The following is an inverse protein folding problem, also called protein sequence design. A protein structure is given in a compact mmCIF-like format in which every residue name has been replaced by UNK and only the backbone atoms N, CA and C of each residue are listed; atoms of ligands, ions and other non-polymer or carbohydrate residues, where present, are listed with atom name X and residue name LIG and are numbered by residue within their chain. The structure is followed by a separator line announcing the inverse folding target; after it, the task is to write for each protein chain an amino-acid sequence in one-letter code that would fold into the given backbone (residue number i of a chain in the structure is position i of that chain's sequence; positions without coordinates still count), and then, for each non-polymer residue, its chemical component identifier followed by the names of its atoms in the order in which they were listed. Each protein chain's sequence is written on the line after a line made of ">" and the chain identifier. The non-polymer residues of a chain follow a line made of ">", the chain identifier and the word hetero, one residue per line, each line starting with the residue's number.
data_IF_744521770371
#
_entry.id   IF_744521770371
#
_cell.length_a   1.000
_cell.length_b   1.000
_cell.length_c   1.000
_cell.angle_alpha   90.00
_cell.angle_beta   90.00
_cell.angle_gamma   90.00
#
_symmetry.space_group_name_H-M   'P 1'
#
loop_
_entity.id
_entity.type
_entity.pdbx_description
1 polymer ?
#
# COMPACT_ATOMS: atom_id res chain seq x y z
N UNK A 1 -5.97 -9.88 18.95
CA UNK A 1 -6.84 -10.87 19.68
C UNK A 1 -6.15 -12.10 20.24
N UNK A 2 -6.78 -12.07 21.64
CA UNK A 2 -6.15 -12.87 22.95
C UNK A 2 -6.83 -13.43 23.93
N UNK A 3 -6.61 -14.47 23.92
CA UNK A 3 -7.68 -15.12 25.14
C UNK A 3 -6.91 -15.04 26.54
N UNK A 4 -7.57 -14.19 27.57
CA UNK A 4 -7.08 -14.39 28.53
C UNK A 4 -7.44 -14.90 29.71
N UNK A 5 -6.69 -15.26 31.13
CA UNK A 5 -7.57 -16.39 31.69
C UNK A 5 -9.07 -16.13 32.28
N UNK A 6 -9.29 -14.87 32.57
CA UNK A 6 -9.79 -14.76 33.20
C UNK A 6 -11.33 -13.95 32.21
N UNK A 7 -10.77 -14.00 30.65
CA UNK A 7 -12.12 -14.21 29.92
C UNK A 7 -13.05 -15.21 29.76
N UNK A 8 -14.29 -14.84 29.67
CA UNK A 8 -15.56 -15.97 29.44
C UNK A 8 -15.36 -16.72 28.38
N UNK A 9 -15.86 -18.27 28.25
CA UNK A 9 -15.76 -18.94 27.17
C UNK A 9 -16.61 -18.62 26.20
N UNK A 10 -17.37 -18.08 25.89
CA UNK A 10 -18.85 -17.18 25.00
C UNK A 10 -17.30 -16.06 24.45
N UNK A 11 -16.39 -15.80 24.78
CA UNK A 11 -15.90 -14.14 24.49
C UNK A 11 -14.51 -14.22 23.97
N UNK A 12 -14.25 -16.45 24.05
CA UNK A 12 -12.84 -16.37 23.28
C UNK A 12 -12.72 -16.47 22.23
N UNK A 13 -11.32 -16.50 21.39
CA UNK A 13 -11.34 -16.50 19.88
C UNK A 13 -10.77 -18.07 19.90
N UNK A 14 -11.54 -18.85 18.70
CA UNK A 14 -10.51 -20.04 18.50
C UNK A 14 -10.08 -19.80 16.66
N UNK A 15 -8.90 -20.21 16.73
CA UNK A 15 -8.51 -20.27 15.10
C UNK A 15 -7.49 -21.55 15.36
N UNK A 16 -8.49 -22.23 14.30
CA UNK A 16 -7.93 -23.69 13.28
C UNK A 16 -6.65 -23.29 11.82
N UNK A 17 -5.68 -23.49 12.61
CA UNK A 17 -4.91 -23.90 11.54
C UNK A 17 -4.47 -24.99 10.79
N UNK A 18 -4.43 -25.09 9.56
CA UNK A 18 -4.39 -26.42 8.99
C UNK A 18 -3.15 -26.29 7.58
N UNK A 19 -2.74 -27.74 7.17
CA UNK A 19 -1.89 -27.62 6.03
C UNK A 19 -2.35 -28.81 5.49
N UNK A 20 -2.30 -28.44 4.24
CA UNK A 20 -3.09 -29.22 2.78
C UNK A 20 -4.42 -29.86 3.52
N UNK A 21 -5.18 -29.20 3.72
CA UNK A 21 -6.55 -29.53 4.62
C UNK A 21 -6.20 -30.34 6.01
N UNK A 22 -5.39 -30.72 6.52
CA UNK A 22 -4.96 -31.30 7.85
C UNK A 22 -4.51 -30.60 9.10
N UNK A 23 -4.91 -30.80 10.17
CA UNK A 23 -4.75 -29.70 11.17
C UNK A 23 -3.11 -29.81 11.38
N UNK A 24 -2.57 -28.96 11.91
CA UNK A 24 -1.62 -28.73 12.55
C UNK A 24 -1.67 -28.65 14.10
N UNK A 25 -1.27 -29.92 14.24
CA UNK A 25 -1.15 -30.48 16.18
C UNK A 25 -0.26 -29.73 17.13
N UNK A 26 0.91 -29.23 16.56
CA UNK A 26 1.64 -28.45 17.73
C UNK A 26 1.35 -26.97 17.31
N UNK A 27 0.10 -26.39 16.93
CA UNK A 27 -0.31 -25.20 16.68
C UNK A 27 -1.48 -25.09 18.06
N UNK A 28 -1.86 -24.25 19.15
CA UNK A 28 -2.78 -24.95 20.05
C UNK A 28 -3.20 -23.27 19.85
N UNK A 29 -4.51 -22.93 19.46
CA UNK A 29 -5.55 -22.02 19.64
C UNK A 29 -5.44 -21.18 20.95
N UNK A 30 -5.18 -21.21 21.90
CA UNK A 30 -5.11 -20.73 23.30
C UNK A 30 -3.80 -20.04 23.80
N UNK A 31 -2.56 -20.93 22.93
CA UNK A 31 -1.47 -19.79 22.92
C UNK A 31 -1.23 -18.97 21.70
N UNK A 32 -2.46 -18.65 20.81
CA UNK A 32 -2.11 -17.48 20.09
C UNK A 32 -2.48 -15.96 20.54
N UNK A 33 -1.54 -15.35 20.53
CA UNK A 33 -1.45 -13.58 21.02
C UNK A 33 -1.79 -13.00 19.35
N UNK A 34 -1.85 -12.98 18.62
CA UNK A 34 -1.98 -12.26 17.43
C UNK A 34 -1.80 -13.43 15.87
N UNK A 35 -3.50 -12.63 15.08
CA UNK A 35 -2.84 -12.75 14.24
C UNK A 35 -3.01 -11.84 12.81
N UNK A 36 -2.23 -11.58 12.24
CA UNK A 36 -1.41 -10.64 10.95
C UNK A 36 -1.91 -11.09 9.36
N UNK A 37 -3.21 -9.84 9.06
CA UNK A 37 -3.64 -10.29 7.12
C UNK A 37 -2.43 -8.92 6.81
N UNK A 38 -1.99 -9.65 5.48
CA UNK A 38 -1.46 -8.97 4.61
C UNK A 38 -3.05 -8.63 3.89
N UNK A 39 -3.56 -7.04 3.97
CA UNK A 39 -4.20 -6.26 3.49
C UNK A 39 -4.42 -5.66 2.45
N UNK A 40 -3.14 -5.52 1.88
CA UNK A 40 -2.43 -4.12 0.83
C UNK A 40 -0.77 -4.49 0.83
N UNK A 41 -0.60 -4.81 -0.82
CA UNK A 41 0.51 -4.86 -1.11
C UNK A 41 0.89 -3.70 -2.15
N UNK A 42 2.54 -2.84 -2.07
CA UNK A 42 2.41 -2.47 -3.26
C UNK A 42 4.18 -2.69 -2.98
N UNK A 43 4.45 -2.97 -4.77
CA UNK A 43 5.31 -3.36 -5.02
C UNK A 43 6.68 -2.01 -5.39
N UNK A 44 5.95 -1.12 -5.78
CA UNK A 44 6.79 0.27 -6.16
C UNK A 44 6.15 1.33 -6.08
N UNK A 45 5.11 1.72 -5.35
CA UNK A 45 4.13 2.74 -5.25
C UNK A 45 4.72 3.41 -4.50
N UNK A 46 5.72 4.79 -4.52
CA UNK A 46 6.90 5.32 -4.12
C UNK A 46 5.95 6.51 -3.32
N UNK A 47 4.96 6.67 -4.54
CA UNK A 47 4.01 7.96 -3.32
C UNK A 47 3.51 8.04 -2.69
N UNK A 48 2.56 6.34 -2.80
CA UNK A 48 1.89 5.94 -1.68
C UNK A 48 2.69 5.87 -0.30
N UNK A 49 3.80 5.28 -0.39
CA UNK A 49 5.02 5.00 0.47
C UNK A 49 4.96 6.56 1.27
N UNK A 50 5.78 7.54 0.16
CA UNK A 50 6.09 8.71 0.79
C UNK A 50 4.65 9.52 1.56
N UNK A 51 4.08 9.21 0.97
CA UNK A 51 2.61 9.83 1.87
C UNK A 51 2.22 9.19 3.43
N UNK A 52 2.98 7.80 3.10
CA UNK A 52 2.67 7.21 4.66
C UNK A 52 4.04 7.47 6.27
N UNK A 53 5.15 8.12 4.96
CA UNK A 53 6.39 8.45 5.68
C UNK A 53 5.78 9.75 6.28
N UNK A 54 5.38 10.75 5.58
CA UNK A 54 5.16 12.13 5.99
C UNK A 54 3.60 12.28 6.48
N UNK A 55 2.85 11.25 6.79
CA UNK A 55 1.95 11.41 7.40
C UNK A 55 1.43 10.81 8.51
N UNK A 56 2.44 9.40 8.64
CA UNK A 56 1.70 8.29 9.87
C UNK A 56 3.42 8.42 10.59
N UNK A 57 4.25 8.28 9.53
CA UNK A 57 5.70 7.81 10.57
C UNK A 57 6.50 9.14 10.62
N UNK A 58 5.92 10.15 10.77
CA UNK A 58 6.84 11.73 11.28
C UNK A 58 7.89 12.19 10.33
N UNK A 59 8.30 11.59 9.04
CA UNK A 59 9.50 11.48 8.11
C UNK A 59 10.77 10.94 8.57
N UNK A 60 10.59 9.93 9.80
CA UNK A 60 11.08 8.81 10.14
C UNK A 60 10.83 7.66 9.48
N UNK A 61 11.44 7.23 8.22
CA UNK A 61 11.67 6.09 7.65
C UNK A 61 12.36 4.91 7.85
N UNK A 62 11.87 4.09 8.85
CA UNK A 62 12.96 3.54 9.61
C UNK A 62 12.59 1.90 9.54
N UNK A 63 11.55 1.87 8.23
CA UNK A 63 11.08 -0.15 8.25
C UNK A 63 10.36 -0.46 9.47
N UNK A 64 9.77 0.37 10.43
CA UNK A 64 8.87 -0.51 11.66
C UNK A 64 7.76 -0.56 10.94
N UNK A 65 6.71 -1.37 12.03
CA UNK A 65 5.31 -1.23 11.52
C UNK A 65 4.81 0.32 12.20
N UNK A 66 4.06 0.74 11.83
CA UNK A 66 3.15 2.28 12.22
C UNK A 66 1.99 1.58 12.26
N UNK A 67 1.18 1.82 13.19
CA UNK A 67 -0.04 2.18 13.61
C UNK A 67 -0.90 3.05 12.30
N UNK A 68 -1.84 2.61 11.97
CA UNK A 68 -2.58 3.76 10.41
C UNK A 68 -3.97 3.76 11.68
N UNK A 69 -4.13 5.47 11.92
CA UNK A 69 -5.77 5.44 12.40
C UNK A 69 -6.74 5.43 11.45
N UNK A 70 -8.41 5.40 11.31
CA UNK A 70 -9.27 6.06 10.83
C UNK A 70 -8.97 6.93 10.22
N UNK A 71 -8.47 7.92 10.66
CA UNK A 71 -8.54 9.41 10.43
C UNK A 71 -7.24 9.24 8.86
N UNK A 72 -6.05 8.46 9.42
CA UNK A 72 -4.81 8.52 8.15
C UNK A 72 -6.11 8.12 7.19
N UNK A 73 -6.65 7.07 7.25
CA UNK A 73 -7.16 5.79 6.02
C UNK A 73 -8.01 6.92 5.62
N UNK A 74 -9.10 7.89 5.97
CA UNK A 74 -9.85 8.87 5.46
C UNK A 74 -9.16 10.29 4.88
N UNK A 75 -7.78 10.60 5.19
CA UNK A 75 -6.97 11.53 4.34
C UNK A 75 -6.39 10.86 3.37
N UNK A 76 -6.00 10.14 3.53
CA UNK A 76 -5.38 8.80 2.06
C UNK A 76 -6.65 8.76 1.22
N UNK A 77 -7.61 8.41 1.77
CA UNK A 77 -8.94 8.39 0.81
C UNK A 77 -9.07 9.61 -0.15
N UNK A 78 -9.50 11.09 0.79
CA UNK A 78 -9.22 12.12 0.15
C UNK A 78 -8.62 12.59 -0.52
N UNK A 79 -7.22 12.43 -0.21
CA UNK A 79 -5.83 13.00 -1.29
C UNK A 79 -5.85 12.05 -2.80
N UNK A 80 -6.08 10.54 -2.49
CA UNK A 80 -6.46 9.78 -3.81
C UNK A 80 -7.61 10.12 -4.61
N UNK A 81 -8.95 10.22 -3.70
CA UNK A 81 -9.85 11.05 -4.93
C UNK A 81 -9.28 12.22 -5.62
N UNK A 82 -9.15 13.35 -4.70
CA UNK A 82 -8.44 14.68 -5.13
C UNK A 82 -8.05 14.18 -6.34
N UNK A 83 -6.40 13.01 -6.45
CA UNK A 83 -5.69 13.20 -7.06
C UNK A 83 -6.47 12.62 -8.71
N UNK A 84 -7.41 11.52 -8.30
CA UNK A 84 -7.80 10.90 -9.66
C UNK A 84 -8.83 11.93 -10.24
N UNK A 85 -9.08 12.90 -9.42
CA UNK A 85 -10.68 13.51 -9.63
C UNK A 85 -9.36 14.42 -11.15
N UNK A 86 -8.67 14.87 -10.78
CA UNK A 86 -7.64 16.14 -11.87
C UNK A 86 -6.76 15.63 -12.43
N UNK A 87 -6.74 14.15 -12.56
CA UNK A 87 -5.45 13.63 -13.46
C UNK A 87 -6.89 13.12 -14.89
N UNK A 88 -6.56 13.96 -15.96
CA UNK A 88 -6.76 12.95 -17.10
C UNK A 88 -5.65 13.02 -18.05
N UNK A 89 -5.91 11.44 -18.52
CA UNK A 89 -4.67 10.79 -19.25
C UNK A 89 -4.52 10.89 -20.61
N UNK A 90 -3.64 11.31 -21.56
CA UNK A 90 -3.88 11.53 -22.71
C UNK A 90 -2.67 10.65 -23.72
N UNK A 91 -2.45 10.51 -24.51
CA UNK A 91 -1.66 9.41 -25.02
C UNK A 91 -0.40 10.38 -25.26
N UNK A 92 0.52 9.62 -24.96
CA UNK A 92 2.19 9.37 -24.87
C UNK A 92 2.76 8.81 -24.71
N UNK A 93 3.80 8.82 -24.38
CA UNK A 93 5.13 7.65 -23.78
C UNK A 93 5.73 7.59 -22.51
N UNK A 94 5.58 6.58 -22.27
CA UNK A 94 5.85 6.43 -20.65
C UNK A 94 6.88 5.33 -20.63
N UNK A 95 7.49 5.26 -19.22
CA UNK A 95 8.63 4.22 -18.79
C UNK A 95 8.64 3.24 -19.10
N UNK A 96 9.42 2.10 -19.57
CA UNK A 96 9.46 0.87 -19.85
C UNK A 96 10.49 0.42 -19.35
N UNK A 97 11.57 0.94 -18.84
CA UNK A 97 12.57 0.39 -18.56
C UNK A 97 13.71 0.76 -18.75
N UNK A 98 15.04 0.63 -18.40
CA UNK A 98 16.20 1.15 -19.05
C UNK A 98 17.21 -0.27 -19.26
N UNK A 99 17.43 -0.52 -20.63
CA UNK A 99 18.17 -1.60 -20.81
C UNK A 99 20.23 -1.10 -20.43
N UNK A 100 20.88 -2.07 -20.87
CA UNK A 100 21.82 -2.17 -21.08
C UNK A 100 22.88 -2.98 -22.06
N UNK A 101 23.51 -2.26 -23.01
CA UNK A 101 24.35 -3.01 -23.79
C UNK A 101 26.12 -2.24 -23.74
N UNK A 102 26.51 -2.82 -24.90
CA UNK A 102 27.86 -2.44 -25.41
C UNK A 102 28.03 -1.13 -25.90
N UNK A 103 27.00 -0.34 -26.57
CA UNK A 103 27.00 0.48 -27.39
C UNK A 103 26.32 1.56 -26.12
N UNK A 104 25.47 0.98 -25.16
CA UNK A 104 25.01 1.99 -24.29
C UNK A 104 25.17 1.44 -22.77
N UNK A 105 26.60 1.42 -22.34
CA UNK A 105 27.14 0.94 -21.31
C UNK A 105 26.53 1.92 -19.90
N UNK A 106 26.01 3.33 -19.96
CA UNK A 106 25.44 3.89 -18.98
C UNK A 106 23.77 4.31 -19.09
N UNK A 107 23.23 3.14 -19.86
CA UNK A 107 22.06 2.79 -19.77
C UNK A 107 21.17 3.76 -20.88
N UNK A 108 20.35 3.05 -21.72
CA UNK A 108 19.43 3.64 -22.49
C UNK A 108 17.68 3.33 -22.18
N UNK A 109 17.37 4.73 -22.04
CA UNK A 109 15.95 4.56 -21.66
C UNK A 109 15.21 4.14 -22.68
N UNK A 110 14.13 3.29 -22.38
CA UNK A 110 13.14 2.75 -23.28
C UNK A 110 11.90 3.43 -22.77
N UNK A 111 10.93 4.20 -24.04
CA UNK A 111 9.35 4.41 -23.79
C UNK A 111 8.71 3.59 -24.86
N UNK A 112 7.38 3.41 -24.24
CA UNK A 112 6.54 2.61 -24.96
C UNK A 112 5.64 3.64 -25.64
N UNK A 113 4.13 3.64 -26.11
CA UNK A 113 3.36 4.31 -26.17
C UNK A 113 2.22 3.97 -24.95
N UNK A 114 1.73 4.80 -24.35
CA UNK A 114 1.10 4.74 -23.48
C UNK A 114 0.12 5.84 -23.10
N UNK A 115 -0.22 6.14 -21.54
CA UNK A 115 -0.82 7.12 -21.27
C UNK A 115 -0.41 7.81 -20.24
N UNK A 116 -0.16 9.51 -20.28
CA UNK A 116 0.53 10.31 -18.98
C UNK A 116 -0.38 10.97 -18.47
N UNK A 117 0.11 11.55 -17.50
CA UNK A 117 -1.15 12.58 -16.73
C UNK A 117 -0.90 14.45 -17.58
N UNK A 118 -1.79 14.84 -18.02
CA UNK A 118 -1.73 15.94 -18.99
C UNK A 118 -1.63 17.19 -18.17
N UNK A 119 -1.97 17.45 -17.41
CA UNK A 119 -1.36 17.52 -15.96
C UNK A 119 -1.13 17.31 -14.46
N UNK A 120 0.06 17.17 -14.49
CA UNK A 120 0.25 16.35 -13.20
C UNK A 120 0.67 17.48 -12.20
N UNK A 121 0.29 18.75 -11.98
CA UNK A 121 0.38 19.69 -11.01
C UNK A 121 -0.08 19.20 -9.72
N UNK A 122 -1.40 18.72 -9.31
CA UNK A 122 -2.21 18.57 -8.53
C UNK A 122 -1.91 17.25 -7.80
N UNK A 123 -1.03 16.11 -8.32
CA UNK A 123 -0.23 14.87 -8.38
C UNK A 123 0.77 15.27 -7.80
N UNK A 124 1.30 15.94 -7.83
CA UNK A 124 2.90 16.46 -7.79
C UNK A 124 2.71 17.12 -6.50
N UNK A 125 1.94 17.78 -6.22
CA UNK A 125 1.28 18.70 -5.07
C UNK A 125 1.25 17.72 -4.09
N UNK A 126 0.76 16.63 -3.68
CA UNK A 126 -0.44 15.97 -2.87
C UNK A 126 0.16 14.52 -2.37
N UNK A 127 0.52 13.80 -4.17
CA UNK A 127 1.15 12.90 -3.93
C UNK A 127 2.58 12.58 -4.71
N UNK A 128 3.40 13.45 -4.55
CA UNK A 128 4.72 14.04 -5.34
C UNK A 128 5.54 12.15 -5.14
N UNK A 129 5.79 11.76 -6.51
CA UNK A 129 6.34 11.02 -6.58
C UNK A 129 8.37 10.79 -6.28
N UNK A 130 8.67 9.80 -5.30
CA UNK A 130 10.25 9.63 -4.67
C UNK A 130 11.18 9.01 -5.53
N UNK A 131 12.07 9.83 -5.67
CA UNK A 131 13.68 9.49 -6.38
C UNK A 131 14.21 8.20 -5.79
N UNK A 132 14.83 7.34 -6.35
CA UNK A 132 15.79 6.47 -5.50
C UNK A 132 15.89 5.11 -6.04
N UNK A 133 16.83 4.28 -5.49
CA UNK A 133 17.35 3.20 -6.58
C UNK A 133 16.02 2.31 -6.23
N UNK A 134 15.20 2.06 -5.28
CA UNK A 134 14.20 0.85 -4.67
C UNK A 134 12.70 1.31 -5.13
N UNK A 135 12.94 2.69 -5.06
CA UNK A 135 11.64 3.51 -5.92
C UNK A 135 11.02 3.31 -6.84
N UNK A 136 11.00 2.81 -7.99
CA UNK A 136 10.45 2.93 -9.31
C UNK A 136 10.48 4.01 -10.21
N UNK A 137 9.20 3.79 -10.96
CA UNK A 137 9.12 5.49 -11.63
C UNK A 137 8.89 6.40 -11.14
N UNK A 138 9.71 7.60 -11.64
CA UNK A 138 9.25 8.96 -11.50
C UNK A 138 8.17 9.38 -12.14
N UNK A 139 7.73 9.14 -13.22
CA UNK A 139 6.56 9.38 -14.14
C UNK A 139 5.13 9.66 -13.17
N UNK A 140 4.77 10.39 -14.29
CA UNK A 140 3.16 11.00 -13.54
C UNK A 140 2.46 10.43 -14.82
N UNK A 141 2.36 9.23 -14.89
CA UNK A 141 1.24 8.24 -16.14
C UNK A 141 0.30 7.07 -15.46
N UNK A 142 0.03 6.47 -16.68
CA UNK A 142 -0.90 5.61 -16.17
C UNK A 142 -0.95 4.75 -15.31
N UNK A 143 0.66 4.44 -15.11
CA UNK A 143 1.06 3.13 -13.83
C UNK A 143 0.75 3.92 -12.62
N UNK A 144 1.54 5.27 -12.59
CA UNK A 144 1.14 6.22 -11.35
C UNK A 144 -0.41 6.03 -10.83
N UNK A 145 -1.21 6.38 -11.94
CA UNK A 145 -3.12 6.51 -12.13
C UNK A 145 -3.27 5.26 -11.20
N UNK A 146 -3.08 4.29 -11.63
CA UNK A 146 -3.73 2.46 -11.39
C UNK A 146 -2.97 2.60 -9.66
N UNK A 147 -1.87 3.22 -9.45
CA UNK A 147 -1.38 2.79 -8.32
C UNK A 147 -2.43 3.42 -7.62
N UNK A 148 -2.80 4.87 -7.50
CA UNK A 148 -3.73 5.56 -6.54
C UNK A 148 -5.26 5.40 -6.51
N UNK A 149 -5.60 4.76 -7.91
CA UNK A 149 -6.98 4.51 -7.93
C UNK A 149 -6.91 2.72 -7.16
N UNK A 150 -5.76 1.86 -7.02
CA UNK A 150 -6.06 0.71 -6.78
C UNK A 150 -5.81 0.95 -5.32
N UNK A 151 -5.36 1.57 -4.62
CA UNK A 151 -5.65 2.47 -3.27
C UNK A 151 -6.87 2.75 -2.57
N UNK A 152 -7.11 3.72 -3.36
CA UNK A 152 -8.17 4.17 -3.41
C UNK A 152 -9.80 2.95 -2.96
N UNK A 153 -9.74 2.42 -3.82
CA UNK A 153 -10.81 1.11 -3.85
C UNK A 153 -10.18 0.30 -2.81
N UNK A 154 -9.04 0.20 -2.34
CA UNK A 154 -8.83 -0.84 -1.02
C UNK A 154 -8.90 -0.34 0.03
N UNK A 155 -8.94 1.53 0.13
CA UNK A 155 -9.27 2.11 1.50
C UNK A 155 -10.66 2.38 1.63
N UNK A 156 -11.51 2.39 0.31
CA UNK A 156 -13.50 1.91 -0.01
C UNK A 156 -13.78 1.23 0.75
N UNK A 157 -12.88 -0.03 0.59
CA UNK A 157 -13.23 -1.88 1.11
C UNK A 157 -12.97 -1.63 2.53
N UNK A 158 -11.73 -0.86 2.86
CA UNK A 158 -11.37 -1.02 4.11
C UNK A 158 -12.23 -0.21 5.50
N UNK A 159 -12.18 0.88 4.65
CA UNK A 159 -13.21 1.48 5.61
C UNK A 159 -14.81 1.53 5.69
N UNK A 160 -15.30 0.54 5.12
CA UNK A 160 -16.81 -0.08 4.84
C UNK A 160 -16.78 -1.18 5.82
N UNK A 161 -15.61 -2.14 5.89
CA UNK A 161 -15.37 -3.33 6.54
C UNK A 161 -15.58 -2.99 7.76
N UNK A 162 -14.64 -1.75 8.56
CA UNK A 162 -14.14 -1.15 9.59
C UNK A 162 -15.49 -0.53 10.01
N UNK A 163 -16.68 0.01 9.22
CA UNK A 163 -17.75 0.86 9.93
C UNK A 163 -18.77 -0.46 9.67
N UNK A 164 -18.87 -1.60 9.32
CA UNK A 164 -19.67 -2.60 9.37
C UNK A 164 -19.31 -3.62 10.41
N UNK A 165 -17.82 -3.23 11.01
CA UNK A 165 -17.40 -3.72 12.35
C UNK A 165 -16.60 -5.14 12.42
N UNK A 166 -15.94 -4.75 11.47
CA UNK A 166 -14.21 -5.96 11.07
C UNK A 166 -13.46 -5.22 12.58
N UNK A 167 -13.39 -6.36 13.15
CA UNK A 167 -12.20 -5.97 14.47
C UNK A 167 -10.61 -6.10 14.13
N UNK A 168 -9.63 -5.18 14.44
CA UNK A 168 -8.55 -5.05 14.01
C UNK A 168 -7.81 -4.21 13.58
N UNK A 169 -6.78 -3.88 14.29
CA UNK A 169 -5.89 -2.68 13.99
C UNK A 169 -5.24 -3.09 12.82
N UNK A 170 -5.01 -1.59 12.16
CA UNK A 170 -3.97 -1.69 10.80
C UNK A 170 -2.77 -0.92 10.54
N UNK A 171 -1.71 -1.67 10.03
CA UNK A 171 -0.22 -0.74 10.28
C UNK A 171 0.50 -1.30 8.92
N UNK A 172 1.06 0.32 8.75
CA UNK A 172 2.11 0.55 7.70
C UNK A 172 3.33 -0.05 7.99
N UNK A 173 4.26 -0.66 6.88
CA UNK A 173 5.42 -1.25 7.07
C UNK A 173 5.86 -1.22 5.50
N UNK A 174 7.40 -1.19 5.39
CA UNK A 174 7.85 -0.84 4.50
C UNK A 174 9.33 -1.93 4.30
N UNK A 175 9.79 -2.29 3.30
CA UNK A 175 10.83 -3.00 2.46
C UNK A 175 11.78 -2.43 1.35
N UNK A 176 12.55 -1.99 1.84
CA UNK A 176 13.33 -1.30 0.61
C UNK A 176 14.87 -1.91 0.79
#
# INVERSE_FOLDING_TARGET
>A
MKNWEHQKPEERYSVRVERGGKPVADIRSEDISEVSEEVMYWRKANHIHKWFVDNVQKQDDNCESFYVSNDDLNELLKVCNKVIKNSKLVDGEVYAGTFYNRENPKGQVQRIAGKVIEDATVAKELLPTQEGFFFGSHEYDEYYLDEVVRTRDWLVKMLDDIKNGSEGDIYYSSSW
#
